data_IF_262289683321
#
_entry.id   IF_262289683321
#
_cell.length_a   1.000
_cell.length_b   1.000
_cell.length_c   1.000
_cell.angle_alpha   90.00
_cell.angle_beta   90.00
_cell.angle_gamma   90.00
#
_symmetry.space_group_name_H-M   'P 1'
#
loop_
_entity.id
_entity.type
_entity.pdbx_description
1 polymer ?
#
# COMPACT_ATOMS: atom_id res chain seq x y z
N UNK A 1 12.65 27.23 68.20
CA UNK A 1 11.70 28.11 67.51
C UNK A 1 11.83 28.52 65.85
N UNK A 2 12.22 27.40 65.00
CA UNK A 2 12.95 28.04 63.80
C UNK A 2 12.89 27.24 62.64
N UNK A 3 12.41 27.65 61.37
CA UNK A 3 12.30 26.85 60.38
C UNK A 3 10.89 26.92 59.68
N UNK A 4 9.99 28.07 59.23
CA UNK A 4 9.04 28.04 58.55
C UNK A 4 9.68 28.63 57.22
N UNK A 5 10.60 27.73 56.68
CA UNK A 5 10.96 28.20 55.06
C UNK A 5 10.11 26.61 54.35
N UNK A 6 9.09 27.16 53.89
CA UNK A 6 8.22 26.62 52.90
C UNK A 6 9.59 26.55 51.86
N UNK A 7 9.81 25.25 51.33
CA UNK A 7 10.59 25.20 49.78
C UNK A 7 9.56 25.45 48.24
N UNK A 8 9.48 26.97 48.16
CA UNK A 8 8.78 27.15 46.73
C UNK A 8 9.52 26.37 45.30
N UNK A 9 10.73 26.00 45.55
CA UNK A 9 11.83 26.14 44.35
C UNK A 9 11.23 24.44 43.83
N UNK A 10 10.75 23.84 44.74
CA UNK A 10 10.39 22.34 44.15
C UNK A 10 8.60 22.49 42.91
N UNK A 11 8.11 23.21 42.87
CA UNK A 11 6.33 23.49 42.59
C UNK A 11 7.20 24.41 41.65
N UNK A 12 8.09 25.25 41.15
CA UNK A 12 8.74 26.49 40.61
C UNK A 12 9.02 25.56 38.86
N UNK A 13 9.98 24.50 39.84
CA UNK A 13 10.65 23.25 39.04
C UNK A 13 9.81 22.21 38.27
N UNK A 14 8.88 21.94 38.87
CA UNK A 14 7.54 21.10 38.40
C UNK A 14 6.87 21.65 37.21
N UNK A 15 6.72 22.85 37.24
CA UNK A 15 5.78 24.03 35.97
C UNK A 15 6.48 23.96 35.06
N UNK A 16 7.91 24.57 35.29
CA UNK A 16 9.16 25.01 34.47
C UNK A 16 9.24 24.03 33.81
N UNK A 17 9.45 22.46 34.16
CA UNK A 17 9.15 21.14 33.79
C UNK A 17 8.23 20.95 32.67
N UNK A 18 6.99 21.02 33.21
CA UNK A 18 5.66 21.30 32.56
C UNK A 18 5.88 22.09 31.13
N UNK A 19 6.01 23.16 31.38
CA UNK A 19 5.89 23.86 30.31
C UNK A 19 7.27 23.75 29.65
N UNK A 20 8.39 23.08 29.39
CA UNK A 20 9.68 22.91 28.69
C UNK A 20 8.74 21.52 27.92
N UNK A 21 8.07 20.94 28.33
CA UNK A 21 7.29 19.57 27.33
C UNK A 21 6.58 20.53 26.44
N UNK A 22 5.43 21.36 26.82
CA UNK A 22 4.53 22.16 26.03
C UNK A 22 5.55 22.53 24.75
N UNK A 23 7.05 23.25 24.93
CA UNK A 23 7.44 24.18 24.29
C UNK A 23 8.17 23.66 23.17
N UNK A 24 8.40 21.92 23.53
CA UNK A 24 9.15 20.62 22.77
C UNK A 24 7.83 20.75 21.98
N UNK A 25 6.44 20.36 22.26
CA UNK A 25 5.19 19.49 21.30
C UNK A 25 5.14 20.31 20.71
N UNK A 26 4.80 21.94 20.89
CA UNK A 26 3.87 22.70 20.16
C UNK A 26 5.09 22.84 18.72
N UNK A 27 6.54 23.06 19.20
CA UNK A 27 7.46 23.20 17.96
C UNK A 27 7.14 21.91 16.80
N UNK A 28 7.50 20.75 17.12
CA UNK A 28 6.85 19.82 16.75
C UNK A 28 5.30 19.72 15.86
N UNK A 29 4.58 20.22 16.42
CA UNK A 29 3.16 20.31 15.80
C UNK A 29 3.19 21.24 15.24
N UNK A 30 3.38 21.86 15.18
CA UNK A 30 3.67 23.60 13.86
C UNK A 30 4.15 22.79 13.32
N UNK A 31 5.47 21.74 13.06
CA UNK A 31 6.32 21.65 11.79
C UNK A 31 5.38 20.53 11.20
N UNK A 32 5.04 19.34 11.75
CA UNK A 32 3.67 18.57 11.56
C UNK A 32 2.44 19.03 10.91
N UNK A 33 1.77 19.72 11.25
CA UNK A 33 0.82 20.94 10.24
C UNK A 33 1.18 21.81 9.08
N UNK A 34 2.22 22.14 9.17
CA UNK A 34 3.17 22.82 7.87
C UNK A 34 3.32 21.65 6.93
N UNK A 35 3.93 20.76 7.09
CA UNK A 35 4.68 19.62 6.11
C UNK A 35 2.87 19.18 5.91
N UNK A 36 1.82 18.83 7.05
CA UNK A 36 0.88 18.12 5.73
C UNK A 36 0.16 19.12 5.23
N UNK A 37 0.30 20.69 5.59
CA UNK A 37 -0.44 21.33 4.82
C UNK A 37 0.31 21.87 3.38
N UNK A 38 1.56 21.57 3.03
CA UNK A 38 2.34 21.38 2.02
C UNK A 38 1.85 20.36 1.39
N UNK A 39 1.72 19.19 1.67
CA UNK A 39 0.85 17.78 1.30
C UNK A 39 -0.50 17.57 0.66
N UNK A 40 -1.36 18.38 1.71
CA UNK A 40 -2.59 18.29 0.94
C UNK A 40 -2.87 19.19 -0.44
N UNK A 41 -1.68 20.31 -0.27
CA UNK A 41 -1.82 21.08 -1.54
C UNK A 41 -1.22 20.19 -2.37
N UNK A 42 -1.13 19.13 -2.59
CA UNK A 42 -0.68 18.32 -3.69
C UNK A 42 -2.04 17.51 -4.03
N UNK A 43 -2.98 17.58 -3.06
CA UNK A 43 -4.74 16.65 -3.51
C UNK A 43 -5.30 17.71 -4.59
N UNK A 44 -5.88 16.90 -5.20
CA UNK A 44 -5.81 15.17 -5.32
C UNK A 44 -5.14 14.51 -6.13
N UNK A 45 -4.31 13.83 -5.25
CA UNK A 45 -3.35 12.52 -5.91
C UNK A 45 -3.56 11.45 -6.49
N UNK A 46 -3.97 11.26 -7.97
CA UNK A 46 -4.49 9.64 -8.25
C UNK A 46 -3.72 9.24 -8.35
N UNK A 47 -3.90 7.90 -7.82
CA UNK A 47 -3.61 6.45 -7.62
C UNK A 47 -3.52 5.87 -8.73
N UNK A 48 -3.86 6.28 -9.72
CA UNK A 48 -4.33 4.91 -10.91
C UNK A 48 -5.69 4.79 -10.95
N UNK A 49 -5.96 3.98 -11.82
CA UNK A 49 -7.49 3.61 -12.02
C UNK A 49 -8.26 3.23 -10.37
N UNK A 50 -7.45 2.73 -9.26
CA UNK A 50 -8.24 2.19 -8.52
C UNK A 50 -8.63 3.63 -7.43
N UNK A 51 -8.14 4.66 -7.69
CA UNK A 51 -8.89 5.72 -6.96
C UNK A 51 -7.69 6.94 -6.98
N UNK A 52 -7.80 7.64 -5.81
CA UNK A 52 -6.98 8.78 -5.48
C UNK A 52 -7.47 9.46 -4.21
N UNK A 53 -6.12 9.98 -3.94
CA UNK A 53 -5.69 10.39 -2.34
C UNK A 53 -6.42 11.95 -2.56
N UNK A 54 -7.89 12.21 -2.18
CA UNK A 54 -8.72 13.27 -1.66
C UNK A 54 -7.83 14.69 -0.82
N UNK A 55 -7.23 13.83 -0.04
CA UNK A 55 -6.81 15.03 1.43
C UNK A 55 -6.56 14.34 2.23
N UNK A 56 -5.32 15.10 2.80
CA UNK A 56 -4.08 14.89 4.00
C UNK A 56 -4.46 16.12 4.49
N UNK A 57 -4.97 15.60 6.21
CA UNK A 57 -5.45 16.95 7.06
C UNK A 57 -4.54 16.21 8.58
N UNK A 58 -4.40 17.16 9.52
CA UNK A 58 -4.11 16.72 10.74
C UNK A 58 -5.61 17.24 11.91
N UNK A 59 -5.93 16.36 12.27
CA UNK A 59 -7.11 16.84 13.59
C UNK A 59 -6.97 17.12 14.92
N UNK A 60 -5.47 17.23 15.01
CA UNK A 60 -4.92 17.34 16.37
C UNK A 60 -4.39 15.82 17.50
N UNK A 61 -5.25 14.97 16.94
CA UNK A 61 -4.40 13.33 17.54
C UNK A 61 -4.16 12.71 16.20
N UNK A 62 -4.45 12.62 15.06
CA UNK A 62 -4.06 12.06 14.13
C UNK A 62 -4.23 12.92 12.63
N UNK A 63 -3.05 12.23 11.67
CA UNK A 63 -2.47 12.25 10.33
C UNK A 63 -3.73 11.75 9.73
N UNK A 64 -4.40 12.41 9.07
CA UNK A 64 -6.35 11.40 8.34
C UNK A 64 -5.81 11.44 6.85
N UNK A 65 -5.81 10.50 6.35
CA UNK A 65 -5.71 10.46 4.74
C UNK A 65 -7.29 10.06 4.35
N UNK A 66 -7.57 10.99 3.09
CA UNK A 66 -8.95 10.52 2.42
C UNK A 66 -8.53 9.94 1.43
N UNK A 67 -8.94 8.70 1.16
CA UNK A 67 -8.98 7.86 -0.03
C UNK A 67 -10.24 8.03 -0.82
N UNK A 68 -10.35 8.03 -2.07
CA UNK A 68 -11.58 7.89 -2.82
C UNK A 68 -11.51 6.28 -3.46
N UNK A 69 -12.08 5.60 -3.70
CA UNK A 69 -12.15 4.39 -4.35
C UNK A 69 -12.95 4.25 -5.60
N UNK A 70 -12.70 3.87 -6.45
CA UNK A 70 -12.81 3.51 -7.42
C UNK A 70 -13.71 1.82 -7.50
N UNK A 71 -15.26 1.59 -7.23
CA UNK A 71 -15.40 0.55 -7.05
C UNK A 71 -16.03 -0.59 -8.11
N UNK A 72 -15.71 -0.23 -9.10
CA UNK A 72 -15.64 -0.98 -10.67
C UNK A 72 -14.11 -1.76 -9.98
N UNK A 73 -12.62 -1.47 -9.58
CA UNK A 73 -11.99 -2.36 -9.46
C UNK A 73 -11.40 -2.80 -8.58
N UNK A 74 -11.65 -1.67 -7.40
CA UNK A 74 -11.48 -2.13 -5.54
C UNK A 74 -12.87 -2.38 -4.97
N UNK A 75 -13.18 -3.51 -4.15
CA UNK A 75 -13.86 -3.92 -3.46
C UNK A 75 -13.62 -3.09 -1.51
N UNK A 76 -14.46 -2.28 -1.79
CA UNK A 76 -14.92 -1.90 -0.50
C UNK A 76 -15.11 -2.56 0.86
N UNK A 77 -16.08 -3.24 0.64
CA UNK A 77 -16.34 -4.44 1.17
C UNK A 77 -15.78 -5.66 1.84
N UNK A 78 -14.98 -5.88 0.62
CA UNK A 78 -13.75 -6.33 1.48
C UNK A 78 -12.51 -6.32 1.78
N UNK A 79 -12.60 -5.10 2.01
CA UNK A 79 -11.31 -4.32 2.58
C UNK A 79 -12.14 -4.18 4.33
N UNK A 80 -13.44 -3.49 4.46
CA UNK A 80 -14.18 -3.38 5.59
C UNK A 80 -14.09 -4.71 6.52
N UNK A 81 -13.99 -6.18 5.69
CA UNK A 81 -14.20 -7.51 6.15
C UNK A 81 -12.73 -7.59 7.00
N UNK A 82 -11.72 -7.15 6.29
CA UNK A 82 -10.37 -7.43 6.78
C UNK A 82 -9.42 -6.71 7.05
N UNK A 83 -9.95 -5.59 8.50
CA UNK A 83 -9.12 -4.57 9.20
C UNK A 83 -7.92 -4.75 9.25
N UNK A 84 -7.65 -6.05 10.26
CA UNK A 84 -6.26 -6.44 10.17
C UNK A 84 -5.23 -7.10 8.86
N UNK A 85 -5.74 -7.22 8.25
CA UNK A 85 -4.68 -7.34 6.62
C UNK A 85 -4.73 -6.15 6.08
N UNK A 86 -6.00 -4.91 6.24
CA UNK A 86 -4.90 -3.50 5.88
C UNK A 86 -3.98 -3.20 6.62
N UNK A 87 -4.65 -3.31 8.05
CA UNK A 87 -3.30 -2.60 9.04
C UNK A 87 -1.85 -3.16 9.06
N UNK A 88 -2.00 -4.67 8.83
CA UNK A 88 -0.63 -5.37 8.29
C UNK A 88 -0.36 -5.17 7.11
N UNK A 89 -0.97 -4.85 6.27
CA UNK A 89 -0.31 -4.23 4.74
C UNK A 89 0.13 -2.89 4.87
N UNK A 90 -0.64 -1.93 5.64
CA UNK A 90 -0.10 -0.18 6.18
C UNK A 90 1.53 -0.49 6.86
N UNK A 91 1.78 -1.48 8.30
CA UNK A 91 2.58 -1.45 8.86
C UNK A 91 3.73 -1.85 7.75
N UNK A 92 3.84 -2.87 6.88
CA UNK A 92 4.80 -3.23 5.84
C UNK A 92 5.25 -2.55 4.65
N UNK A 93 4.32 -1.18 4.46
CA UNK A 93 4.32 -0.27 3.34
C UNK A 93 5.52 0.69 4.30
N UNK A 94 5.05 0.62 5.97
CA UNK A 94 6.17 1.90 6.84
C UNK A 94 7.26 1.10 6.37
N UNK A 95 8.14 -0.24 6.11
CA UNK A 95 9.39 -0.54 6.73
C UNK A 95 10.17 -0.26 5.62
N UNK A 96 11.18 0.41 6.13
CA UNK A 96 12.46 1.03 5.03
C UNK A 96 11.41 1.86 4.31
N UNK A 97 10.85 3.26 4.12
CA UNK A 97 10.53 4.24 3.77
C UNK A 97 11.59 5.27 3.11
N UNK A 98 11.00 5.78 1.82
CA UNK A 98 11.94 6.85 1.43
C UNK A 98 12.19 7.99 2.36
N UNK A 99 13.39 8.35 2.69
CA UNK A 99 13.87 9.69 3.27
C UNK A 99 13.08 11.15 3.65
N UNK A 100 11.86 11.19 2.78
CA UNK A 100 11.01 11.81 3.35
C UNK A 100 9.77 11.50 4.05
N UNK A 101 9.54 10.02 3.40
CA UNK A 101 8.44 9.60 3.92
C UNK A 101 8.67 9.16 5.61
N UNK A 102 10.19 8.44 5.92
CA UNK A 102 10.93 8.54 7.23
C UNK A 102 10.37 9.76 8.05
N UNK A 103 10.66 11.07 7.51
CA UNK A 103 11.36 12.21 8.23
C UNK A 103 9.81 12.41 8.42
N UNK A 104 8.66 12.41 8.04
CA UNK A 104 7.22 12.72 8.14
C UNK A 104 7.03 11.83 9.34
N UNK A 105 7.00 10.47 9.11
CA UNK A 105 6.78 9.88 10.12
C UNK A 105 7.18 9.92 11.17
N UNK A 106 8.64 9.81 11.61
CA UNK A 106 9.33 10.28 12.45
C UNK A 106 8.99 11.93 13.46
N UNK A 107 8.03 12.54 12.67
CA UNK A 107 7.54 13.59 13.27
C UNK A 107 6.04 13.58 13.59
N UNK A 108 5.69 12.61 13.19
CA UNK A 108 4.30 11.76 13.58
C UNK A 108 4.23 11.49 14.64
N UNK A 109 5.46 10.60 15.12
CA UNK A 109 5.86 9.82 16.28
C UNK A 109 6.15 10.72 17.11
N UNK A 110 7.13 11.38 16.90
CA UNK A 110 7.47 12.52 17.73
C UNK A 110 6.79 13.71 18.35
N UNK A 111 5.09 13.72 17.49
CA UNK A 111 3.87 14.81 17.97
C UNK A 111 3.21 13.65 18.85
N UNK A 112 3.57 12.28 19.37
CA UNK A 112 2.97 11.39 19.26
C UNK A 112 0.98 11.73 18.76
N UNK A 113 1.36 11.29 17.42
CA UNK A 113 -0.11 11.45 16.57
C UNK A 113 0.07 9.55 16.18
N UNK A 114 -1.04 9.41 15.80
CA UNK A 114 -1.55 8.39 15.16
C UNK A 114 -1.67 8.73 13.28
N UNK A 115 -1.86 7.82 12.70
CA UNK A 115 -2.41 8.07 11.30
C UNK A 115 -3.36 7.43 11.65
N UNK A 116 -4.37 7.97 10.19
CA UNK A 116 -6.04 7.52 9.88
C UNK A 116 -5.71 7.77 8.87
N UNK A 117 -6.38 6.43 7.88
CA UNK A 117 -6.57 6.27 6.77
C UNK A 117 -8.41 5.82 6.46
N UNK A 118 -9.09 7.12 5.89
CA UNK A 118 -10.60 6.86 5.75
C UNK A 118 -10.79 6.21 4.13
N UNK A 119 -10.83 5.31 3.46
CA UNK A 119 -11.18 4.76 2.23
C UNK A 119 -12.90 5.21 2.21
N UNK A 120 -13.15 5.50 0.99
CA UNK A 120 -14.98 5.91 0.66
C UNK A 120 -14.72 5.46 -0.84
N UNK A 121 -15.79 4.75 -1.16
CA UNK A 121 -16.54 4.08 -2.31
C UNK A 121 -17.09 4.94 -3.05
N UNK A 122 -16.65 5.01 -4.17
CA UNK A 122 -17.21 6.17 -4.88
C UNK A 122 -19.11 6.31 -5.57
N UNK A 123 -19.08 5.02 -5.44
CA UNK A 123 -20.94 4.58 -6.08
C UNK A 123 -21.41 4.34 -4.74
N UNK A 124 -20.76 3.68 -3.28
CA UNK A 124 -21.51 3.54 -2.34
C UNK A 124 -21.88 4.30 -1.41
N UNK A 125 -20.62 5.41 -1.13
CA UNK A 125 -20.19 6.56 -0.48
C UNK A 125 -19.84 5.43 0.66
N UNK A 126 -19.69 4.07 0.92
CA UNK A 126 -19.88 3.46 2.19
C UNK A 126 -18.02 3.94 2.66
N UNK A 127 -17.62 3.62 3.96
CA UNK A 127 -16.74 3.99 4.34
C UNK A 127 -15.93 2.69 5.19
N UNK A 128 -14.50 3.16 5.01
CA UNK A 128 -13.58 1.79 5.83
C UNK A 128 -12.44 2.82 6.61
N UNK A 129 -12.39 2.67 8.10
CA UNK A 129 -11.17 3.52 8.59
C UNK A 129 -10.28 2.52 8.87
N UNK A 130 -9.00 2.82 8.38
CA UNK A 130 -7.78 2.25 9.30
C UNK A 130 -7.14 2.96 10.37
N UNK A 131 -6.88 2.54 11.32
CA UNK A 131 -5.97 3.58 12.03
C UNK A 131 -4.60 2.56 12.54
N UNK A 132 -3.37 3.67 12.58
CA UNK A 132 -2.29 3.23 13.33
C UNK A 132 -1.61 4.17 14.36
N UNK A 133 -1.69 3.39 15.33
CA UNK A 133 -1.02 4.33 16.56
C UNK A 133 0.26 4.51 16.35
N UNK A 134 0.54 5.75 17.36
CA UNK A 134 2.13 6.04 17.41
C UNK A 134 3.04 4.85 17.78
N UNK A 135 2.66 3.84 18.14
CA UNK A 135 3.52 3.00 18.93
C UNK A 135 3.62 1.90 17.38
N UNK A 136 3.00 1.50 17.04
CA UNK A 136 2.26 0.67 15.93
C UNK A 136 3.77 1.51 14.91
N UNK A 137 3.57 2.88 14.51
CA UNK A 137 4.31 3.52 13.46
C UNK A 137 5.56 3.34 14.06
N UNK A 138 6.21 3.83 15.38
CA UNK A 138 7.37 3.53 15.62
C UNK A 138 7.80 2.10 15.51
N UNK A 139 7.08 0.98 15.61
CA UNK A 139 7.49 -0.21 15.57
C UNK A 139 8.21 -0.72 14.12
N UNK A 140 6.82 -0.20 13.39
CA UNK A 140 7.02 -0.49 11.46
C UNK A 140 8.13 0.24 11.10
N UNK A 141 8.62 1.69 11.60
CA UNK A 141 10.13 2.44 11.41
C UNK A 141 11.19 1.65 11.87
N UNK A 142 11.04 0.68 13.13
CA UNK A 142 12.32 0.69 13.48
C UNK A 142 12.27 -1.06 13.57
N UNK A 143 11.55 -1.67 12.40
CA UNK A 143 11.69 -2.81 12.12
C UNK A 143 13.46 -3.03 10.84
N UNK A 144 14.29 -3.96 12.10
CA UNK A 144 15.31 -4.19 11.08
C UNK A 144 15.28 -5.39 10.17
N UNK A 145 14.47 -5.30 9.62
CA UNK A 145 14.65 -5.90 8.07
C UNK A 145 15.50 -5.31 7.42
N UNK A 146 16.18 -6.15 6.60
CA UNK A 146 17.50 -6.25 5.23
C UNK A 146 16.53 -5.75 4.05
N UNK A 147 16.93 -4.52 3.35
CA UNK A 147 16.41 -4.43 2.52
C UNK A 147 15.26 -5.27 0.96
N UNK A 148 16.02 -6.13 1.15
CA UNK A 148 15.59 -7.61 0.18
C UNK A 148 14.46 -8.30 0.77
N UNK A 149 14.41 -8.36 2.08
CA UNK A 149 13.20 -9.16 3.03
C UNK A 149 12.09 -8.47 3.30
N UNK A 150 12.48 -6.94 3.45
CA UNK A 150 11.36 -5.95 3.39
C UNK A 150 11.03 -5.60 1.86
N UNK A 151 11.41 -5.21 0.82
CA UNK A 151 10.76 -5.81 -0.47
C UNK A 151 10.09 -6.98 -0.79
N UNK A 152 10.45 -8.38 0.04
CA UNK A 152 9.36 -9.44 -0.49
C UNK A 152 8.18 -9.63 0.67
N UNK A 153 8.49 -8.75 1.74
CA UNK A 153 7.36 -8.52 2.48
C UNK A 153 6.42 -7.81 2.17
N UNK A 154 6.85 -6.88 1.41
CA UNK A 154 5.72 -5.48 0.80
C UNK A 154 5.40 -6.22 -0.61
N UNK A 155 5.88 -7.31 -1.33
CA UNK A 155 5.36 -7.78 -2.74
C UNK A 155 4.47 -9.05 -2.18
N UNK A 156 4.87 -9.64 -1.05
CA UNK A 156 3.79 -10.63 -0.13
C UNK A 156 2.38 -9.80 -0.02
N UNK A 157 1.93 -8.69 1.04
CA UNK A 157 1.61 -7.70 0.95
C UNK A 157 0.52 -7.79 0.39
N UNK A 158 1.11 -7.01 -1.19
CA UNK A 158 0.31 -6.70 -2.54
C UNK A 158 -0.21 -8.09 -2.73
N UNK A 159 0.62 -8.89 -3.03
CA UNK A 159 -0.42 -9.95 -3.60
C UNK A 159 -1.53 -10.76 -2.57
N UNK A 160 -1.37 -10.41 -1.18
CA UNK A 160 -2.44 -10.64 -0.41
C UNK A 160 -3.43 -9.73 -0.63
N UNK A 161 -3.36 -8.59 -0.69
CA UNK A 161 -4.31 -7.33 -0.91
C UNK A 161 -5.17 -7.28 -2.14
N UNK A 162 -4.15 -8.23 -3.25
CA UNK A 162 -5.01 -7.97 -4.61
C UNK A 162 -5.89 -9.46 -4.27
N UNK A 163 -5.36 -10.23 -3.61
CA UNK A 163 -6.38 -11.96 -3.66
C UNK A 163 -7.71 -11.26 -2.59
N UNK A 164 -7.99 -10.54 -1.55
CA UNK A 164 -8.97 -9.84 -1.31
C UNK A 164 -9.58 -9.71 -2.64
N UNK A 165 -9.81 -9.10 -3.79
CA UNK A 165 -10.34 -8.46 -4.93
C UNK A 165 -10.76 -9.42 -5.80
N UNK A 166 -9.79 -11.08 -5.79
CA UNK A 166 -10.33 -12.05 -6.29
C UNK A 166 -11.36 -12.62 -5.67
N UNK A 167 -12.30 -13.30 -7.12
CA UNK A 167 -12.18 -13.73 -8.10
C UNK A 167 -12.68 -12.20 -9.10
N UNK A 168 -11.89 -11.75 -10.53
CA UNK A 168 -12.51 -10.95 -11.34
C UNK A 168 -12.46 -11.45 -12.56
N UNK A 169 -13.57 -10.60 -13.06
CA UNK A 169 -13.67 -11.26 -15.03
C UNK A 169 -12.72 -10.17 -15.06
N UNK A 170 -11.21 -10.89 -15.94
CA UNK A 170 -10.92 -10.24 -16.77
C UNK A 170 -10.83 -10.30 -18.67
N UNK A 171 -11.67 -10.96 -19.48
CA UNK A 171 -12.62 -11.17 -20.37
C UNK A 171 -13.77 -11.68 -20.21
N UNK A 172 -14.27 -12.09 -21.48
CA UNK A 172 -15.67 -12.71 -21.54
C UNK A 172 -15.54 -14.00 -21.32
N UNK A 173 -14.44 -15.02 -21.87
CA UNK A 173 -13.91 -16.13 -21.50
C UNK A 173 -13.13 -16.41 -20.70
N UNK A 174 -12.48 -15.36 -19.50
CA UNK A 174 -11.45 -15.73 -18.61
C UNK A 174 -11.76 -14.75 -17.37
N UNK A 175 -11.61 -15.81 -16.58
CA UNK A 175 -11.28 -15.26 -14.66
C UNK A 175 -10.14 -15.61 -13.82
N UNK A 176 -9.71 -14.23 -13.67
CA UNK A 176 -8.80 -14.13 -12.42
C UNK A 176 -9.18 -14.99 -10.86
N UNK A 177 -8.85 -16.27 -11.04
CA UNK A 177 -9.78 -16.31 -9.76
C UNK A 177 -8.42 -16.37 -8.31
N UNK A 178 -7.38 -16.00 -8.42
CA UNK A 178 -6.04 -15.65 -7.18
C UNK A 178 -5.15 -15.66 -8.10
N UNK A 179 -4.15 -14.95 -7.12
CA UNK A 179 -2.71 -14.57 -7.77
C UNK A 179 -1.86 -15.59 -5.90
N UNK A 180 -0.68 -16.26 -6.83
CA UNK A 180 -0.06 -16.88 -6.01
C UNK A 180 1.35 -16.36 -6.29
N UNK A 181 2.45 -16.48 -4.70
CA UNK A 181 3.50 -16.07 -4.80
C UNK A 181 4.43 -16.95 -4.28
N UNK A 182 5.46 -17.54 -5.57
CA UNK A 182 5.98 -18.51 -5.09
C UNK A 182 7.90 -17.95 -5.27
N UNK A 183 9.02 -18.89 -5.30
CA UNK A 183 10.11 -18.38 -5.65
C UNK A 183 10.50 -18.11 -6.37
N UNK A 184 9.81 -18.37 -7.59
CA UNK A 184 10.42 -18.16 -9.19
C UNK A 184 9.92 -16.46 -9.97
N UNK A 185 8.22 -16.34 -9.25
CA UNK A 185 6.69 -16.14 -9.79
C UNK A 185 5.81 -15.33 -8.80
N UNK A 186 5.57 -14.48 -9.42
CA UNK A 186 4.02 -14.28 -9.27
C UNK A 186 3.03 -14.58 -10.20
N UNK A 187 2.12 -15.80 -9.71
CA UNK A 187 1.60 -16.28 -10.58
C UNK A 187 -0.32 -15.83 -10.37
N UNK A 188 -0.56 -15.30 -11.53
CA UNK A 188 -1.89 -14.88 -11.94
C UNK A 188 -2.59 -16.69 -12.39
N UNK A 189 -3.48 -16.58 -11.48
CA UNK A 189 -3.95 -17.91 -12.12
C UNK A 189 -5.71 -17.85 -13.00
N UNK A 190 -5.49 -18.19 -14.19
CA UNK A 190 -6.37 -17.77 -15.00
C UNK A 190 -7.17 -18.79 -15.43
N UNK A 191 -8.85 -18.80 -15.22
CA UNK A 191 -9.43 -19.79 -15.51
C UNK A 191 -10.16 -19.01 -16.90
N UNK A 192 -10.07 -20.18 -17.95
CA UNK A 192 -10.50 -20.32 -18.73
C UNK A 192 -11.71 -20.77 -19.23
N UNK A 193 -13.30 -20.12 -19.67
CA UNK A 193 -14.31 -20.80 -20.29
C UNK A 193 -14.18 -21.20 -21.53
N UNK A 194 -14.06 -22.89 -21.42
CA UNK A 194 -13.98 -24.02 -23.04
C UNK A 194 -14.94 -23.62 -23.87
N UNK A 195 -16.07 -23.58 -23.31
CA UNK A 195 -17.05 -23.06 -24.44
C UNK A 195 -17.04 -21.86 -25.51
N UNK A 196 -16.32 -20.89 -24.62
CA UNK A 196 -16.23 -19.82 -25.23
C UNK A 196 -14.88 -19.77 -25.82
N UNK A 197 -13.86 -19.75 -25.32
CA UNK A 197 -12.12 -20.20 -26.09
C UNK A 197 -11.40 -21.58 -25.62
N UNK A 198 -10.76 -21.86 -26.31
CA UNK A 198 -10.23 -23.26 -26.73
C UNK A 198 -8.76 -22.91 -26.17
N UNK A 199 -8.53 -23.88 -25.71
CA UNK A 199 -7.14 -23.71 -24.70
C UNK A 199 -5.73 -23.95 -25.83
N UNK A 200 -6.36 -24.31 -27.39
CA UNK A 200 -5.09 -24.84 -28.26
C UNK A 200 -5.03 -23.16 -28.60
N UNK A 201 -6.00 -21.95 -28.90
CA UNK A 201 -6.10 -20.77 -29.09
C UNK A 201 -5.26 -20.09 -28.20
N UNK A 202 -5.35 -20.48 -27.02
CA UNK A 202 -4.53 -19.45 -25.80
C UNK A 202 -2.92 -19.77 -26.63
N UNK A 203 -2.34 -21.02 -26.53
CA UNK A 203 -1.35 -21.55 -26.91
C UNK A 203 -0.63 -21.57 -27.98
N UNK A 204 -1.57 -21.15 -29.14
CA UNK A 204 -0.96 -20.97 -30.46
C UNK A 204 -1.08 -19.54 -30.68
N UNK A 205 -1.85 -18.31 -29.29
CA UNK A 205 -1.86 -16.93 -29.73
C UNK A 205 -0.41 -16.25 -28.29
N UNK A 206 0.23 -17.33 -27.69
CA UNK A 206 0.83 -16.89 -26.83
C UNK A 206 1.61 -15.92 -26.44
N UNK A 207 2.22 -15.63 -27.61
CA UNK A 207 3.31 -14.64 -28.05
C UNK A 207 2.31 -12.93 -28.51
N UNK A 208 1.07 -13.09 -28.74
CA UNK A 208 0.11 -12.11 -28.99
C UNK A 208 -0.32 -11.41 -27.32
N UNK A 209 -1.15 -12.45 -26.67
CA UNK A 209 -1.31 -12.64 -24.99
C UNK A 209 -0.03 -12.18 -24.33
N UNK A 210 0.83 -12.18 -24.39
CA UNK A 210 2.47 -11.71 -23.97
C UNK A 210 2.25 -10.28 -24.02
N UNK A 211 2.26 -9.65 -25.32
CA UNK A 211 2.19 -8.45 -26.03
C UNK A 211 1.01 -7.64 -25.27
N UNK A 212 0.04 -7.81 -25.58
CA UNK A 212 -0.85 -7.14 -24.98
C UNK A 212 -0.82 -7.51 -23.04
N UNK A 213 -0.19 -7.92 -22.62
CA UNK A 213 -0.15 -8.12 -21.15
C UNK A 213 1.38 -7.05 -20.97
N UNK A 214 1.99 -7.30 -21.76
CA UNK A 214 3.09 -6.16 -21.32
C UNK A 214 3.09 -4.80 -21.68
N UNK A 215 1.89 -4.75 -23.00
CA UNK A 215 1.48 -3.47 -23.26
C UNK A 215 0.81 -2.50 -22.22
N UNK A 216 -0.26 -3.27 -21.76
CA UNK A 216 -0.96 -3.14 -19.81
C UNK A 216 0.08 -2.96 -19.20
N UNK A 217 1.12 -3.51 -18.76
CA UNK A 217 2.07 -3.64 -17.60
C UNK A 217 3.00 -2.35 -18.24
N UNK A 218 3.11 -1.97 -19.20
CA UNK A 218 4.08 -0.42 -19.82
C UNK A 218 3.32 0.72 -19.51
N UNK A 219 1.74 0.31 -19.58
CA UNK A 219 0.96 1.84 -18.91
C UNK A 219 1.13 2.51 -17.73
N UNK A 220 2.17 2.05 -17.09
CA UNK A 220 2.47 2.51 -16.16
C UNK A 220 1.97 3.85 -15.33
N UNK A 221 0.87 4.34 -15.99
CA UNK A 221 0.37 5.49 -15.75
C UNK A 221 0.12 5.39 -13.96
N UNK A 222 -0.29 3.81 -13.29
CA UNK A 222 -1.00 4.02 -11.65
C UNK A 222 0.69 3.62 -10.47
N UNK A 223 0.50 4.62 -10.09
CA UNK A 223 1.57 3.63 -9.00
C UNK A 223 1.73 2.75 -8.57
N UNK A 224 1.05 2.10 -8.46
CA UNK A 224 0.91 0.88 -7.71
C UNK A 224 1.55 -0.70 -8.71
N UNK A 225 0.56 -0.56 -10.07
CA UNK A 225 1.59 -1.46 -10.97
C UNK A 225 2.98 -0.95 -11.05
N UNK A 226 3.43 0.67 -11.07
CA UNK A 226 4.77 0.77 -10.90
C UNK A 226 5.73 0.30 -9.85
N UNK A 227 4.72 0.19 -8.86
CA UNK A 227 5.58 -0.19 -7.02
C UNK A 227 5.75 -2.22 -7.22
N UNK A 228 4.47 -2.20 -8.12
CA UNK A 228 4.30 -4.10 -8.12
C UNK A 228 5.71 -4.62 -8.99
N UNK A 229 5.49 -3.71 -10.39
CA UNK A 229 6.83 -4.23 -11.13
C UNK A 229 8.52 -3.90 -10.25
N UNK A 230 8.77 -2.85 -9.54
CA UNK A 230 9.53 -2.85 -9.19
C UNK A 230 9.94 -3.64 -7.91
N UNK A 231 8.90 -4.38 -7.40
CA UNK A 231 9.16 -5.31 -6.04
C UNK A 231 9.09 -6.73 -6.60
N UNK A 232 8.82 -7.26 -8.04
CA UNK A 232 8.71 -8.06 -8.61
C UNK A 232 10.24 -8.24 -9.10
N UNK A 233 10.83 -7.02 -9.82
CA UNK A 233 12.11 -6.83 -9.97
C UNK A 233 13.41 -7.20 -9.41
N UNK A 234 13.19 -6.66 -7.83
CA UNK A 234 14.28 -6.17 -7.09
C UNK A 234 14.06 -7.54 -5.58
N UNK A 235 13.01 -8.24 -6.12
CA UNK A 235 12.46 -9.76 -5.17
C UNK A 235 13.41 -11.14 -6.33
N UNK A 236 13.52 -10.73 -7.74
CA UNK A 236 13.80 -11.65 -8.48
C UNK A 236 12.92 -12.96 -8.64
N UNK A 237 11.19 -11.91 -8.67
CA UNK A 237 10.16 -12.96 -9.29
C UNK A 237 9.77 -12.41 -10.45
N UNK A 238 9.55 -13.86 -11.23
CA UNK A 238 8.76 -13.52 -12.79
C UNK A 238 7.28 -13.03 -12.67
N UNK A 239 6.42 -12.13 -13.78
CA UNK A 239 4.84 -12.87 -13.68
C UNK A 239 4.85 -13.40 -14.62
N UNK A 240 3.89 -14.01 -13.82
CA UNK A 240 3.17 -15.56 -14.82
C UNK A 240 1.61 -15.47 -15.17
N UNK A 241 0.91 -15.26 -16.16
CA UNK A 241 0.03 -15.83 -16.29
C UNK A 241 -0.46 -17.36 -16.91
N UNK A 242 -1.14 -18.14 -16.05
CA UNK A 242 -1.62 -19.65 -15.78
C UNK A 242 -2.83 -19.44 -16.03
N UNK A 243 -3.13 -20.07 -17.56
CA UNK A 243 -3.91 -20.28 -17.68
C UNK A 243 -4.76 -21.42 -17.92
N UNK A 244 -6.12 -21.91 -17.22
CA UNK A 244 -6.37 -22.98 -16.74
C UNK A 244 -7.99 -23.62 -17.36
N UNK A 245 -7.85 -24.29 -18.01
CA UNK A 245 -8.81 -25.01 -19.16
C UNK A 245 -10.00 -25.36 -17.82
N UNK A 246 -11.35 -25.03 -17.78
CA UNK A 246 -12.46 -25.24 -16.92
C UNK A 246 -12.94 -26.92 -16.98
N UNK A 247 -12.64 -27.32 -17.66
CA UNK A 247 -13.49 -29.16 -17.74
C UNK A 247 -11.66 -29.67 -18.44
N UNK A 248 -11.12 -29.33 -19.59
CA UNK A 248 -10.04 -30.18 -19.66
C UNK A 248 -8.59 -30.00 -18.43
N UNK A 249 -8.58 -28.95 -17.54
CA UNK A 249 -7.44 -28.76 -16.90
C UNK A 249 -6.07 -28.59 -17.30
N UNK A 250 -6.29 -28.38 -18.74
CA UNK A 250 -4.84 -27.61 -19.58
C UNK A 250 -4.81 -27.28 -18.94
N UNK A 251 -2.80 -26.59 -18.85
CA UNK A 251 -2.26 -25.58 -18.24
C UNK A 251 -1.36 -25.00 -19.56
N UNK A 252 -1.58 -23.75 -19.71
CA UNK A 252 -0.54 -22.54 -20.36
C UNK A 252 -0.15 -21.31 -20.02
N UNK A 253 1.20 -21.43 -19.61
CA UNK A 253 1.66 -20.47 -18.77
C UNK A 253 2.72 -19.19 -19.90
N UNK A 254 2.30 -17.65 -19.61
CA UNK A 254 2.42 -17.13 -20.14
C UNK A 254 3.46 -16.23 -19.31
N UNK A 255 4.57 -16.09 -19.10
CA UNK A 255 6.09 -15.96 -18.95
C UNK A 255 6.39 -14.30 -19.23
N UNK A 256 6.00 -13.27 -18.20
CA UNK A 256 6.83 -12.11 -18.40
C UNK A 256 8.32 -11.91 -17.03
N UNK A 257 9.28 -12.18 -17.90
CA UNK A 257 10.60 -12.32 -17.29
C UNK A 257 11.46 -11.30 -16.43
N UNK A 258 11.88 -11.54 -15.22
CA UNK A 258 12.44 -10.41 -14.98
C UNK A 258 13.31 -9.12 -15.65
N UNK A 259 13.69 -10.07 -16.64
CA UNK A 259 14.52 -9.06 -17.51
C UNK A 259 13.45 -8.10 -18.29
N UNK A 260 12.44 -8.71 -19.15
CA UNK A 260 11.84 -7.84 -19.64
C UNK A 260 11.03 -6.76 -18.82
N UNK A 261 10.37 -7.02 -17.28
CA UNK A 261 9.96 -6.43 -16.41
C UNK A 261 11.30 -4.64 -15.78
N UNK A 262 12.36 -5.60 -16.31
CA UNK A 262 13.31 -4.25 -16.05
C UNK A 262 13.43 -3.38 -17.05
N UNK A 263 13.25 -3.49 -18.34
CA UNK A 263 13.06 -3.14 -19.49
C UNK A 263 11.41 -1.80 -19.64
N UNK A 264 10.49 -2.48 -18.54
CA UNK A 264 9.14 -1.87 -18.41
C UNK A 264 9.95 -0.19 -17.47
N UNK A 265 10.67 -0.72 -16.56
CA UNK A 265 11.06 0.08 -15.60
C UNK A 265 11.68 1.55 -15.97
N UNK A 266 12.79 1.16 -17.34
CA UNK A 266 13.65 2.17 -17.87
C UNK A 266 13.49 2.91 -18.96
N UNK A 267 12.10 3.11 -18.59
CA UNK A 267 11.31 3.56 -20.18
C UNK A 267 10.69 5.07 -19.26
N UNK A 268 11.38 5.74 -18.21
CA UNK A 268 11.50 6.58 -17.58
C UNK A 268 12.52 8.20 -18.13
#
# INVERSE_FOLDING_TARGET
MEKLVRRPNAVILFISLSLLMMLTTSCQEIKLKAAIEVANKQCPMEMGEAGKITSIVFDGENVVYTFYLNEEIANIKALQKNPESMKTSLKTMFQNPSKEVKTLLDLVVKCKAGLQMIFIGKDSGEQVVCELATDEIKEALNADVNASESELAKLESQVHMANLQFPMKASEEVIIEKVELNDEAVIYICRVDEDLCDMDQIEANAVEVKKGIVETLADQTDIATQLFIKYCVNCNRNITYRYIGNQSEVQHDVVITVSELKDLLKKE
#
